data_IF_793764558564
#
_entry.id   IF_793764558564
#
_cell.length_a   1.000
_cell.length_b   1.000
_cell.length_c   1.000
_cell.angle_alpha   90.00
_cell.angle_beta   90.00
_cell.angle_gamma   90.00
#
_symmetry.space_group_name_H-M   'P 1'
#
loop_
_entity.id
_entity.type
_entity.pdbx_description
1 polymer ?
#
# COMPACT_ATOMS: atom_id res chain seq x y z
N UNK A 1 12.37 16.19 -10.98
CA UNK A 1 12.53 14.74 -11.35
C UNK A 1 11.52 13.73 -9.97
N UNK A 2 10.55 13.04 -11.38
CA UNK A 2 10.15 12.12 -10.60
C UNK A 2 10.53 11.13 -9.34
N UNK A 3 11.79 10.31 -9.60
CA UNK A 3 12.76 9.51 -9.08
C UNK A 3 14.05 9.54 -8.73
N UNK A 4 13.95 10.63 -7.32
CA UNK A 4 15.33 10.78 -6.71
C UNK A 4 15.53 9.99 -5.28
N UNK A 5 17.27 10.16 -5.55
CA UNK A 5 18.00 9.30 -3.93
C UNK A 5 18.52 8.28 -4.65
N UNK A 6 19.30 7.43 -4.00
CA UNK A 6 20.45 6.33 -4.28
C UNK A 6 19.24 4.87 -4.87
N UNK A 7 20.03 5.02 -5.59
CA UNK A 7 19.63 3.17 -6.62
C UNK A 7 19.57 1.91 -5.57
N UNK A 8 19.95 2.03 -4.86
CA UNK A 8 19.29 0.92 -4.09
C UNK A 8 18.37 1.10 -3.28
N UNK A 9 17.94 2.28 -2.62
CA UNK A 9 17.02 2.64 -1.87
C UNK A 9 15.64 2.41 -2.55
N UNK A 10 15.89 3.00 -4.02
CA UNK A 10 14.38 3.37 -4.77
C UNK A 10 14.52 2.02 -5.25
N UNK A 11 15.32 1.15 -5.41
CA UNK A 11 14.89 -0.39 -5.80
C UNK A 11 14.00 -0.76 -4.37
N UNK A 12 14.81 -0.78 -3.45
CA UNK A 12 14.15 -1.06 -2.14
C UNK A 12 12.67 -1.15 -1.79
N UNK A 13 12.54 0.14 -2.24
CA UNK A 13 10.87 0.64 -2.17
C UNK A 13 10.25 0.24 -2.90
N UNK A 14 10.86 -0.02 -4.84
CA UNK A 14 9.98 -0.52 -5.47
C UNK A 14 9.67 -2.13 -4.83
N UNK A 15 10.69 -2.67 -4.46
CA UNK A 15 9.82 -3.98 -4.22
C UNK A 15 9.42 -4.29 -3.07
N UNK A 16 9.49 -3.03 -2.24
CA UNK A 16 8.47 -3.02 -1.01
C UNK A 16 6.72 -2.63 -1.41
N UNK A 17 6.77 -1.83 -2.56
CA UNK A 17 5.46 -2.37 -3.13
C UNK A 17 4.83 -3.09 -3.60
N UNK A 18 5.99 -4.00 -4.69
CA UNK A 18 5.38 -5.71 -5.03
C UNK A 18 6.05 -6.33 -4.23
N UNK A 19 6.37 -6.66 -2.67
CA UNK A 19 5.67 -7.28 -1.49
C UNK A 19 4.27 -6.82 -1.20
N UNK A 20 4.05 -5.61 -1.09
CA UNK A 20 2.55 -5.58 -0.62
C UNK A 20 1.64 -6.10 -1.50
N UNK A 21 1.76 -5.56 -2.78
CA UNK A 21 0.79 -6.25 -3.90
C UNK A 21 0.76 -7.52 -4.29
N UNK A 22 1.34 -8.47 -3.81
CA UNK A 22 1.68 -9.59 -4.32
C UNK A 22 1.32 -10.50 -2.75
N UNK A 23 1.59 -9.73 -1.45
CA UNK A 23 1.04 -10.22 -0.80
C UNK A 23 -0.65 -9.67 -0.30
N UNK A 24 -1.14 -9.09 -1.37
CA UNK A 24 -2.79 -8.62 -1.29
C UNK A 24 -3.79 -10.01 -2.00
N UNK A 25 -2.17 -10.16 -3.85
CA UNK A 25 -3.26 -11.06 -4.10
C UNK A 25 -2.98 -12.72 -3.66
N UNK A 26 -2.20 -12.62 -2.97
CA UNK A 26 -1.47 -14.03 -1.76
C UNK A 26 -3.51 -14.43 -0.87
N UNK A 27 -3.84 -13.02 -0.14
CA UNK A 27 -4.43 -12.90 0.89
C UNK A 27 -2.99 -13.36 2.00
N UNK A 28 -2.29 -12.97 1.93
CA UNK A 28 -1.00 -13.58 2.94
C UNK A 28 -0.98 -12.12 3.65
N UNK A 29 -1.94 -12.19 4.90
CA UNK A 29 -2.08 -10.87 5.90
C UNK A 29 -0.71 -11.06 6.98
N UNK A 30 0.32 -11.98 7.26
CA UNK A 30 1.51 -11.69 7.71
C UNK A 30 2.56 -10.81 6.60
N UNK A 31 2.45 -11.37 5.81
CA UNK A 31 3.70 -10.53 4.52
C UNK A 31 2.78 -9.28 4.38
N UNK A 32 1.60 -8.93 4.41
CA UNK A 32 0.76 -7.48 4.29
C UNK A 32 0.95 -6.92 4.76
N UNK A 33 1.16 -7.57 6.65
CA UNK A 33 1.52 -6.42 7.37
C UNK A 33 2.81 -6.09 7.74
N UNK A 34 3.64 -7.57 7.61
CA UNK A 34 5.61 -7.10 8.09
C UNK A 34 5.81 -5.70 7.05
N UNK A 35 4.75 -5.39 5.56
CA UNK A 35 5.55 -4.12 4.84
C UNK A 35 5.24 -2.52 5.72
N UNK A 36 4.18 -2.35 6.73
CA UNK A 36 4.29 -1.09 7.76
C UNK A 36 5.06 -1.04 8.46
N UNK A 37 5.69 -0.32 8.65
CA UNK A 37 6.38 -0.12 10.23
C UNK A 37 5.33 -0.49 11.62
N UNK A 38 5.62 -0.57 12.26
CA UNK A 38 5.21 -0.53 13.81
C UNK A 38 3.75 0.45 14.05
N UNK A 39 4.65 1.76 14.30
CA UNK A 39 3.90 2.99 14.59
C UNK A 39 2.79 3.44 13.29
N UNK A 40 2.64 3.20 11.75
CA UNK A 40 1.86 3.54 10.67
C UNK A 40 0.97 3.30 10.74
N UNK A 41 -0.04 4.40 9.85
CA UNK A 41 -1.17 5.09 9.88
C UNK A 41 -1.18 4.53 8.11
N UNK A 42 -2.91 4.39 8.13
CA UNK A 42 -3.41 3.67 6.84
C UNK A 42 -4.56 4.64 7.60
N UNK A 43 -4.51 5.70 6.00
CA UNK A 43 -6.23 6.95 5.84
C UNK A 43 -6.89 6.05 4.56
N UNK A 44 -8.00 6.28 4.53
CA UNK A 44 -9.00 6.01 3.86
C UNK A 44 -9.68 6.95 3.68
N UNK A 45 -9.84 8.44 2.64
CA UNK A 45 -10.28 9.49 2.60
C UNK A 45 -12.03 9.46 2.02
N UNK A 46 -11.54 8.79 1.04
CA UNK A 46 -13.14 8.19 0.27
C UNK A 46 -14.21 7.42 1.03
N UNK A 47 -13.54 6.96 2.77
CA UNK A 47 -14.53 6.51 3.35
C UNK A 47 -14.43 6.84 4.36
N UNK A 48 -14.93 8.03 5.22
CA UNK A 48 -14.60 9.08 6.32
C UNK A 48 -15.43 8.12 7.21
N UNK A 49 -16.30 6.90 7.32
CA UNK A 49 -16.40 6.19 8.67
C UNK A 49 -15.36 5.38 8.96
N UNK A 50 -14.17 5.41 8.19
CA UNK A 50 -13.30 4.02 8.45
C UNK A 50 -12.13 4.98 9.19
N UNK A 51 -11.86 6.45 8.31
CA UNK A 51 -11.28 7.28 8.83
C UNK A 51 -9.43 6.81 8.67
N UNK A 52 -8.53 7.03 9.48
CA UNK A 52 -7.04 6.84 9.99
C UNK A 52 -7.32 5.49 10.83
N UNK A 53 -6.50 4.68 10.73
CA UNK A 53 -6.20 3.69 10.91
C UNK A 53 -5.08 3.43 11.66
N UNK A 54 -4.06 3.55 13.36
CA UNK A 54 -3.42 3.73 13.70
C UNK A 54 -2.23 2.40 14.00
N UNK A 55 -1.61 2.22 13.71
CA UNK A 55 -0.80 0.94 14.47
C UNK A 55 -0.69 -0.36 13.25
N UNK A 56 0.82 -1.34 13.28
CA UNK A 56 0.18 -2.17 12.57
C UNK A 56 -0.90 -3.53 13.06
N UNK A 57 -1.13 -3.56 14.15
CA UNK A 57 -1.65 -4.71 14.56
C UNK A 57 -3.20 -4.59 14.15
N UNK A 58 -3.60 -3.05 14.31
CA UNK A 58 -4.77 -2.33 14.03
C UNK A 58 -4.58 -2.24 12.31
N UNK A 59 -3.97 -2.01 11.93
CA UNK A 59 -3.72 -1.84 10.19
C UNK A 59 -4.30 -3.67 9.97
N UNK A 60 -3.57 -4.32 10.33
CA UNK A 60 -3.53 -5.70 9.98
C UNK A 60 -5.57 -6.50 9.83
N UNK A 61 -5.80 -6.17 10.70
CA UNK A 61 -7.15 -6.39 11.88
C UNK A 61 -7.57 -6.04 11.07
N UNK A 62 -8.00 -4.81 10.51
CA UNK A 62 -8.85 -4.21 9.49
C UNK A 62 -8.89 -5.10 7.89
N UNK A 63 -7.42 -4.55 7.47
CA UNK A 63 -7.31 -5.08 6.27
C UNK A 63 -7.83 -6.80 5.72
N UNK A 64 -7.72 -7.94 6.72
CA UNK A 64 -8.32 -8.90 7.09
C UNK A 64 -10.08 -8.62 6.85
N UNK A 65 -10.97 -8.02 7.72
CA UNK A 65 -11.96 -7.70 7.40
C UNK A 65 -12.00 -7.20 6.16
N UNK A 66 -11.73 -6.46 5.89
CA UNK A 66 -11.98 -5.44 4.34
C UNK A 66 -11.84 -6.39 3.48
N UNK A 67 -10.99 -7.30 3.58
CA UNK A 67 -10.67 -8.29 2.52
C UNK A 67 -11.60 -9.28 2.30
N UNK A 68 -12.49 -9.59 2.68
CA UNK A 68 -13.72 -10.27 2.55
C UNK A 68 -14.86 -9.72 1.68
N UNK A 69 -14.55 -8.22 1.33
CA UNK A 69 -15.45 -7.74 -0.03
C UNK A 69 -14.72 -8.04 -1.15
N UNK A 70 -13.70 -8.72 -1.69
CA UNK A 70 -12.86 -8.38 -2.44
C UNK A 70 -12.56 -10.24 -2.86
N UNK A 71 -13.39 -11.04 -2.90
CA UNK A 71 -12.64 -12.49 -3.40
C UNK A 71 -12.32 -12.63 -4.73
N UNK A 72 -11.09 -13.20 -4.81
CA UNK A 72 -10.46 -13.84 -6.23
C UNK A 72 -9.33 -12.72 -6.51
N UNK A 73 -9.11 -11.31 -5.77
CA UNK A 73 -8.35 -10.78 -5.85
C UNK A 73 -7.63 -10.96 -6.26
N UNK A 74 -7.00 -9.71 -7.66
CA UNK A 74 -5.65 -9.80 -8.07
C UNK A 74 -5.19 -8.42 -8.48
N UNK A 75 -3.95 -7.96 -7.63
CA UNK A 75 -3.85 -6.58 -6.99
C UNK A 75 -2.37 -6.26 -8.00
N UNK A 76 -2.48 -5.06 -8.56
CA UNK A 76 -0.95 -4.62 -9.39
C UNK A 76 -0.70 -3.27 -9.09
N UNK A 77 0.44 -2.87 -8.69
CA UNK A 77 0.84 -1.95 -8.09
C UNK A 77 2.22 -1.22 -8.97
N UNK A 78 1.91 -0.14 -8.68
CA UNK A 78 3.51 0.76 -9.67
C UNK A 78 3.28 2.58 -9.18
N UNK A 79 4.76 2.59 -9.11
CA UNK A 79 5.26 3.84 -8.37
C UNK A 79 4.94 4.90 -9.67
N UNK A 80 4.65 6.02 -9.32
CA UNK A 80 4.56 7.16 -10.04
C UNK A 80 5.77 8.34 -10.02
N UNK A 81 6.18 8.16 -8.54
CA UNK A 81 7.27 9.16 -8.02
C UNK A 81 7.81 8.13 -6.42
N UNK A 82 9.00 8.35 -6.87
CA UNK A 82 9.73 8.35 -5.50
C UNK A 82 10.80 8.93 -5.27
N UNK A 83 10.73 9.91 -4.10
CA UNK A 83 11.58 11.00 -3.32
C UNK A 83 12.35 10.46 -2.11
N UNK A 84 13.64 9.95 -1.84
CA UNK A 84 14.17 10.05 -0.73
C UNK A 84 15.36 10.82 -0.49
N UNK A 85 15.38 11.11 1.09
CA UNK A 85 15.78 12.24 1.69
C UNK A 85 16.42 11.60 3.06
N UNK A 86 17.77 10.69 3.02
CA UNK A 86 18.28 10.08 4.16
C UNK A 86 16.92 9.13 4.25
N UNK A 87 16.95 8.22 5.43
CA UNK A 87 15.73 7.29 6.05
C UNK A 87 14.84 7.93 5.72
N UNK A 88 14.17 8.58 5.13
CA UNK A 88 12.48 9.02 4.90
C UNK A 88 12.96 8.83 3.48
N UNK A 89 11.10 8.98 3.05
CA UNK A 89 10.64 8.71 1.43
C UNK A 89 9.48 8.85 1.61
N UNK A 90 8.97 9.79 -0.18
CA UNK A 90 7.48 9.97 -0.35
C UNK A 90 7.46 9.00 -1.57
N UNK A 91 6.19 8.32 -2.11
CA UNK A 91 6.07 7.96 -2.95
C UNK A 91 4.67 7.96 -3.17
N UNK A 92 4.19 8.58 -4.77
CA UNK A 92 2.93 8.40 -4.97
C UNK A 92 3.11 7.27 -5.85
N UNK A 93 1.79 6.11 -5.80
CA UNK A 93 2.05 5.16 -6.46
C UNK A 93 -0.12 4.77 -6.80
N UNK A 94 0.23 4.05 -8.04
CA UNK A 94 -1.29 3.67 -8.27
C UNK A 94 -1.34 2.28 -8.18
N UNK A 95 -2.42 1.92 -8.15
CA UNK A 95 -3.15 0.49 -8.07
C UNK A 95 -4.09 -0.22 -9.04
N UNK A 96 -4.06 -1.17 -9.74
CA UNK A 96 -5.04 -1.97 -10.29
C UNK A 96 -5.50 -3.17 -9.89
N UNK A 97 -6.65 -3.19 -9.47
CA UNK A 97 -7.88 -4.22 -8.41
C UNK A 97 -8.79 -4.76 -9.53
N UNK A 98 -8.58 -6.90 -9.46
CA UNK A 98 -9.82 -7.08 -10.03
C UNK A 98 -10.24 -8.31 -9.20
N UNK A 99 -11.56 -8.21 -9.16
CA UNK A 99 -11.79 -9.27 -7.90
C UNK A 99 -13.28 -9.31 -8.92
N UNK A 100 -13.71 -10.19 -8.10
CA UNK A 100 -15.34 -11.00 -7.84
C UNK A 100 -16.46 -10.31 -7.15
N UNK A 101 -17.60 -10.28 -7.30
CA UNK A 101 -18.63 -9.73 -6.88
C UNK A 101 -19.52 -9.95 -7.55
N UNK A 102 -20.97 -10.65 -6.84
CA UNK A 102 -22.01 -11.47 -7.34
C UNK A 102 -22.00 -11.75 -9.03
N UNK A 103 -20.89 -12.65 -8.95
CA UNK A 103 -20.95 -13.36 -10.14
C UNK A 103 -20.67 -12.50 -11.26
N UNK A 104 -20.17 -11.04 -11.13
CA UNK A 104 -19.53 -10.12 -11.57
C UNK A 104 -17.99 -9.82 -11.76
N UNK A 105 -17.21 -9.43 -12.29
CA UNK A 105 -15.85 -9.07 -12.41
C UNK A 105 -15.77 -7.59 -11.84
N UNK A 106 -15.19 -7.22 -10.87
CA UNK A 106 -15.01 -5.78 -10.56
C UNK A 106 -13.42 -5.33 -11.06
N UNK A 107 -13.46 -3.85 -11.59
CA UNK A 107 -12.34 -3.62 -11.72
C UNK A 107 -11.84 -2.17 -10.76
N UNK A 108 -10.91 -1.75 -10.14
CA UNK A 108 -10.86 -0.59 -9.43
C UNK A 108 -9.63 -0.51 -9.73
N UNK A 109 -9.49 0.75 -9.08
CA UNK A 109 -8.06 1.86 -9.74
C UNK A 109 -8.06 3.06 -8.68
N UNK A 110 -6.89 2.82 -7.65
CA UNK A 110 -6.47 3.87 -6.87
C UNK A 110 -5.07 4.50 -6.64
N UNK A 111 -5.41 5.26 -5.79
CA UNK A 111 -3.68 6.11 -6.03
C UNK A 111 -3.42 6.42 -4.21
N UNK A 112 -2.24 6.23 -4.41
CA UNK A 112 -1.54 5.76 -2.81
C UNK A 112 -0.79 7.24 -2.88
N UNK A 113 -0.87 8.29 -1.59
CA UNK A 113 0.15 8.87 -0.95
C UNK A 113 0.82 8.08 -0.23
N UNK A 114 2.24 8.25 -0.24
CA UNK A 114 3.07 7.20 0.75
C UNK A 114 4.11 7.81 1.45
N UNK A 115 4.30 7.62 2.49
CA UNK A 115 5.67 7.99 3.09
C UNK A 115 6.17 6.68 3.74
N UNK A 116 7.37 6.71 3.77
CA UNK A 116 8.37 5.56 3.56
C UNK A 116 9.30 5.51 4.78
N UNK A 117 9.60 4.86 5.57
CA UNK A 117 11.18 4.87 6.72
C UNK A 117 11.70 3.42 6.71
N UNK A 118 13.26 4.02 6.56
CA UNK A 118 14.14 2.64 6.78
C UNK A 118 14.71 2.97 8.56
N UNK A 119 14.62 1.44 8.73
CA UNK A 119 14.78 1.21 9.88
C UNK A 119 15.59 0.07 10.07
N UNK A 120 16.60 -0.03 10.66
CA UNK A 120 17.50 -0.80 10.71
C UNK A 120 17.96 -1.75 9.28
N UNK A 121 17.83 -0.87 8.36
CA UNK A 121 18.57 -0.83 6.84
C UNK A 121 17.35 -1.65 6.00
N UNK A 122 16.33 -1.74 6.42
CA UNK A 122 15.21 -1.88 5.59
C UNK A 122 13.71 -0.69 6.09
N UNK A 123 13.28 -1.30 4.25
CA UNK A 123 12.16 -0.22 4.18
C UNK A 123 10.77 -0.39 4.60
N UNK A 124 10.33 0.38 4.93
CA UNK A 124 8.60 -0.11 5.56
C UNK A 124 7.87 1.19 4.76
N UNK A 125 6.32 0.67 5.19
CA UNK A 125 5.26 1.91 5.04
C UNK A 125 5.20 2.77 6.13
N UNK A 126 5.15 3.67 6.59
CA UNK A 126 5.14 4.37 7.66
C UNK A 126 4.08 5.37 7.64
N UNK A 127 3.09 5.73 6.10
CA UNK A 127 1.92 6.02 6.36
C UNK A 127 1.58 6.10 4.79
N UNK A 128 0.23 4.93 4.83
CA UNK A 128 -0.33 5.54 2.96
C UNK A 128 -2.06 5.88 3.37
N UNK A 129 -2.18 6.68 2.58
CA UNK A 129 -3.66 7.45 2.09
C UNK A 129 -4.35 7.21 0.97
N UNK A 130 -4.77 6.57 1.00
CA UNK A 130 -5.59 5.53 -0.47
C UNK A 130 -6.74 6.40 -1.04
N UNK A 131 -7.24 6.98 -2.58
CA UNK A 131 -8.28 7.07 -2.76
C UNK A 131 -8.32 6.68 -4.05
N UNK A 132 -9.60 6.52 -4.37
CA UNK A 132 -9.75 5.76 -5.58
C UNK A 132 -9.88 7.03 -7.06
N UNK A 133 -9.38 6.31 -8.19
CA UNK A 133 -9.47 7.27 -8.79
C UNK A 133 -10.77 7.06 -9.78
N UNK A 134 -11.52 7.75 -10.05
CA UNK A 134 -12.81 8.42 -10.73
C UNK A 134 -12.59 9.41 -11.88
N UNK A 135 -12.86 8.76 -13.26
CA UNK A 135 -12.60 9.12 -14.59
C UNK A 135 -13.83 9.07 -15.44
#
# INVERSE_FOLDING_TARGET
MTFTGPFEDRLAIRELLETYADAVTRCDAAAWGATWAEDAEWSLPDYPELGTTRGRPAIVAMWIEAMKAYPGITFEAWPGSIEIIGDTATMRSYTSEVYDQNDTTMRDRGVYEDTCVKIGGQWFFRSRSFRNIHR
#
